data_IF_922666017603
#
_entry.id   IF_922666017603
#
_cell.length_a   1.000
_cell.length_b   1.000
_cell.length_c   1.000
_cell.angle_alpha   90.00
_cell.angle_beta   90.00
_cell.angle_gamma   90.00
#
_symmetry.space_group_name_H-M   'P 1'
#
loop_
_entity.id
_entity.type
_entity.pdbx_description
1 polymer ?
#
# COMPACT_ATOMS: atom_id res chain seq x y z
N UNK A 1 9.86 -10.59 9.01
CA UNK A 1 9.49 -9.90 10.56
C UNK A 1 9.11 -10.86 11.33
N UNK A 2 8.81 -10.30 12.77
CA UNK A 2 7.97 -10.93 13.69
C UNK A 2 6.60 -10.52 13.48
N UNK A 3 5.77 -11.71 13.96
CA UNK A 3 4.12 -10.81 13.58
C UNK A 3 3.64 -10.13 14.95
N UNK A 4 3.31 -9.11 14.52
CA UNK A 4 2.87 -8.16 15.99
C UNK A 4 1.75 -8.98 16.96
N UNK A 5 1.58 -9.42 18.02
CA UNK A 5 1.01 -10.30 19.11
C UNK A 5 0.42 -9.03 20.01
N UNK A 6 -0.85 -9.42 20.17
CA UNK A 6 -1.43 -8.97 21.41
C UNK A 6 -3.35 -9.15 21.26
N UNK A 7 -3.93 -8.43 22.39
CA UNK A 7 -5.49 -8.49 22.04
C UNK A 7 -5.92 -7.45 21.22
N UNK A 8 -6.58 -8.03 19.94
CA UNK A 8 -7.07 -7.10 18.27
C UNK A 8 -8.15 -6.19 19.35
N UNK A 9 -7.88 -4.94 18.33
CA UNK A 9 -8.14 -3.70 18.53
C UNK A 9 -9.29 -3.94 17.07
N UNK A 10 -10.58 -2.68 17.06
CA UNK A 10 -11.51 -2.40 16.30
C UNK A 10 -10.50 -1.01 15.52
N UNK A 11 -10.12 -1.26 14.33
CA UNK A 11 -8.94 -0.74 13.69
C UNK A 11 -9.30 -0.05 12.44
N UNK A 12 -9.67 1.26 11.94
CA UNK A 12 -9.88 1.58 10.71
C UNK A 12 -8.00 1.72 10.59
N UNK A 13 -7.78 0.88 8.86
CA UNK A 13 -7.14 1.08 8.47
C UNK A 13 -7.32 2.47 7.26
N UNK A 14 -5.99 3.31 7.51
CA UNK A 14 -6.51 4.88 6.37
C UNK A 14 -5.77 4.58 5.52
N UNK A 15 -4.60 4.88 4.44
CA UNK A 15 -3.65 5.88 3.52
C UNK A 15 -3.21 7.23 3.71
N UNK A 16 -1.91 7.31 3.09
CA UNK A 16 -1.13 8.43 3.25
C UNK A 16 -1.86 9.55 2.70
N UNK A 17 -2.72 9.67 1.36
CA UNK A 17 -3.30 10.30 0.60
C UNK A 17 -4.17 11.74 1.48
N UNK A 18 -4.20 12.90 0.75
CA UNK A 18 -4.63 14.13 1.30
C UNK A 18 -5.86 13.70 1.06
N UNK A 19 -6.68 12.49 1.01
CA UNK A 19 -8.08 12.18 -0.10
C UNK A 19 -8.59 11.68 1.42
N UNK A 20 -10.26 11.97 1.72
CA UNK A 20 -11.01 11.46 2.84
C UNK A 20 -11.48 10.27 2.03
N UNK A 21 -11.21 9.39 0.75
CA UNK A 21 -11.69 8.20 0.41
C UNK A 21 -10.62 7.18 0.49
N UNK A 22 -9.46 7.88 0.94
CA UNK A 22 -8.00 6.90 0.91
C UNK A 22 -7.84 5.84 2.39
N UNK A 23 -9.16 5.13 2.03
CA UNK A 23 -9.23 4.57 3.36
C UNK A 23 -9.47 2.88 2.81
N UNK A 24 -8.74 1.89 3.54
CA UNK A 24 -8.97 0.20 3.15
C UNK A 24 -9.83 -0.63 3.26
N UNK A 25 -10.47 -0.18 4.62
CA UNK A 25 -11.50 -0.46 5.84
C UNK A 25 -12.65 -0.14 5.23
N UNK A 26 -13.10 -0.26 3.92
CA UNK A 26 -14.12 0.45 3.78
C UNK A 26 -15.12 -0.72 2.89
N UNK A 27 -16.96 -0.67 3.36
CA UNK A 27 -17.62 -1.36 2.70
C UNK A 27 -17.75 -0.55 1.22
N UNK A 28 -19.38 -1.17 1.17
CA UNK A 28 -20.45 -0.70 0.03
C UNK A 28 -20.66 0.88 0.23
N UNK A 29 -20.68 1.37 -1.06
CA UNK A 29 -21.08 2.65 -0.51
C UNK A 29 -20.34 3.90 0.26
N UNK A 30 -19.33 3.57 0.55
CA UNK A 30 -17.42 3.90 1.01
C UNK A 30 -17.81 4.07 2.58
N UNK A 31 -18.87 3.51 3.28
CA UNK A 31 -18.97 3.25 4.41
C UNK A 31 -17.71 2.78 5.46
N UNK A 32 -17.10 3.39 6.20
CA UNK A 32 -16.03 3.13 6.87
C UNK A 32 -16.31 1.53 7.96
N UNK A 33 -15.80 0.83 7.93
CA UNK A 33 -15.48 -0.41 8.55
C UNK A 33 -14.16 -0.83 9.65
N UNK A 34 -14.81 -1.31 10.68
CA UNK A 34 -12.97 -1.64 11.52
C UNK A 34 -12.81 -3.35 11.14
N UNK A 35 -11.43 -3.12 11.32
CA UNK A 35 -10.97 -4.54 11.35
C UNK A 35 -10.19 -5.01 12.45
N UNK A 36 -10.61 -6.24 13.45
CA UNK A 36 -9.95 -6.40 14.49
C UNK A 36 -7.98 -6.83 14.17
N UNK A 37 -7.62 -5.85 14.68
CA UNK A 37 -5.55 -6.25 13.90
C UNK A 37 -5.08 -5.90 15.48
N UNK A 38 -4.10 -6.84 15.41
CA UNK A 38 -2.95 -6.06 16.57
C UNK A 38 -3.10 -4.73 17.09
N UNK A 39 -2.56 -4.26 17.78
CA UNK A 39 -1.81 -3.18 18.30
C UNK A 39 -0.54 -3.20 17.74
N UNK A 40 -0.67 -1.97 16.35
CA UNK A 40 0.20 -1.18 15.31
C UNK A 40 1.14 -0.03 16.04
N UNK A 41 2.68 -0.34 16.23
CA UNK A 41 3.21 1.18 16.33
C UNK A 41 4.11 1.57 14.67
N UNK A 42 4.33 2.78 15.47
CA UNK A 42 5.17 3.27 13.87
C UNK A 42 6.54 2.58 13.62
N UNK A 43 6.68 2.32 12.60
CA UNK A 43 7.26 1.25 11.90
C UNK A 43 7.28 -0.32 11.96
N UNK A 44 6.13 -0.93 12.43
CA UNK A 44 5.24 -2.05 12.40
C UNK A 44 5.20 -1.72 10.61
N UNK A 45 4.47 -2.99 10.19
CA UNK A 45 4.41 -3.17 8.48
C UNK A 45 3.05 -3.84 8.53
N UNK A 46 2.23 -3.43 8.03
CA UNK A 46 1.24 -4.25 7.14
C UNK A 46 1.02 -4.95 6.24
N UNK A 47 0.43 -5.83 5.94
CA UNK A 47 0.74 -6.73 4.67
C UNK A 47 -0.69 -6.96 4.48
N UNK A 48 -1.23 -6.49 3.66
CA UNK A 48 -2.55 -6.29 2.25
C UNK A 48 -2.53 -7.84 2.03
N UNK A 49 -3.13 -8.98 2.06
CA UNK A 49 -3.36 -10.38 1.15
C UNK A 49 -3.74 -9.91 -0.29
N UNK A 50 -3.83 -10.73 -1.23
CA UNK A 50 -3.97 -10.86 -2.60
C UNK A 50 -4.11 -9.90 -3.51
N UNK A 51 -2.76 -9.37 -3.22
CA UNK A 51 -2.79 -8.23 -4.69
C UNK A 51 -2.10 -7.82 -5.73
N UNK A 52 -2.44 -9.17 -5.63
CA UNK A 52 -1.70 -9.36 -7.16
C UNK A 52 -2.05 -9.54 -8.36
N UNK A 53 -3.45 -9.37 -8.18
CA UNK A 53 -4.53 -8.50 -9.35
C UNK A 53 -5.17 -7.54 -9.17
N UNK A 54 -4.92 -6.67 -10.36
CA UNK A 54 -5.61 -5.26 -10.03
C UNK A 54 -5.27 -4.12 -9.13
N UNK A 55 -3.86 -4.68 -8.28
CA UNK A 55 -2.95 -3.93 -7.52
C UNK A 55 -1.89 -3.51 -8.19
N UNK A 56 -1.05 -3.62 -9.04
CA UNK A 56 -0.16 -2.83 -9.26
C UNK A 56 -0.71 -2.22 -10.65
N UNK A 57 -1.51 -2.66 -11.93
CA UNK A 57 -2.19 -2.38 -12.66
C UNK A 57 -2.75 -1.48 -12.63
N UNK A 58 -3.57 -0.95 -11.29
CA UNK A 58 -4.72 -0.26 -11.28
C UNK A 58 -3.99 1.12 -10.20
N UNK A 59 -2.71 1.45 -10.37
CA UNK A 59 -1.54 2.16 -9.21
C UNK A 59 -1.82 3.53 -10.19
N UNK A 60 -2.09 4.52 -9.89
CA UNK A 60 -1.85 6.05 -10.37
C UNK A 60 -0.70 6.83 -9.80
N UNK A 61 -0.63 8.05 -10.27
CA UNK A 61 0.63 8.69 -9.36
C UNK A 61 -0.21 9.76 -9.02
N UNK A 62 -1.55 9.99 -8.64
CA UNK A 62 -2.38 10.89 -7.66
C UNK A 62 -1.23 11.32 -6.45
N UNK A 63 -1.48 12.70 -6.34
CA UNK A 63 -1.06 13.02 -5.05
C UNK A 63 1.16 13.21 -5.53
N UNK A 64 1.39 13.14 -6.69
CA UNK A 64 2.53 12.86 -7.19
C UNK A 64 3.24 11.71 -6.54
N UNK A 65 2.55 10.74 -6.27
CA UNK A 65 3.39 9.38 -5.52
C UNK A 65 3.90 8.69 -6.81
N UNK A 66 5.42 8.68 -6.45
CA UNK A 66 5.82 7.44 -7.92
C UNK A 66 5.59 5.66 -7.80
N UNK A 67 4.99 5.07 -9.03
CA UNK A 67 4.81 3.97 -8.69
C UNK A 67 5.47 3.19 -7.70
N UNK A 68 5.22 2.14 -7.05
CA UNK A 68 5.51 0.77 -6.33
C UNK A 68 7.31 0.40 -7.28
N UNK A 69 7.31 -0.15 -6.02
CA UNK A 69 8.64 -1.22 -6.53
C UNK A 69 7.71 -2.72 -6.46
N UNK A 70 8.06 -3.29 -7.65
CA UNK A 70 8.22 -5.02 -7.49
C UNK A 70 8.93 -5.83 -7.20
N UNK A 71 8.86 -7.03 -6.23
CA UNK A 71 9.67 -8.22 -5.71
C UNK A 71 9.25 -9.46 -5.92
N UNK A 72 9.42 -10.16 -6.99
CA UNK A 72 9.33 -11.94 -7.13
C UNK A 72 10.25 -12.47 -6.29
N UNK A 73 9.84 -13.65 -5.52
CA UNK A 73 10.08 -14.43 -4.37
C UNK A 73 10.11 -15.72 -5.20
N UNK A 74 11.43 -16.33 -6.02
CA UNK A 74 11.13 -17.58 -6.50
C UNK A 74 12.59 -18.70 -6.03
N UNK A 75 12.01 -19.64 -5.04
CA UNK A 75 12.86 -20.55 -4.37
C UNK A 75 13.45 -19.68 -3.18
N UNK A 76 12.83 -19.14 -2.87
CA UNK A 76 13.07 -17.88 -1.69
C UNK A 76 14.20 -17.08 -1.38
N UNK A 77 14.72 -17.02 -3.02
CA UNK A 77 15.23 -15.96 -3.72
C UNK A 77 14.74 -14.40 -4.23
N UNK A 78 14.51 -13.57 -3.36
CA UNK A 78 13.97 -12.34 -3.74
C UNK A 78 14.44 -11.39 -5.09
N UNK A 79 14.02 -11.08 -6.04
CA UNK A 79 14.53 -10.30 -7.44
C UNK A 79 13.88 -8.77 -7.77
N UNK A 80 14.53 -8.27 -8.10
CA UNK A 80 13.62 -6.69 -8.20
C UNK A 80 13.14 -7.11 -9.82
N UNK A 81 11.91 -7.33 -9.80
CA UNK A 81 11.36 -7.27 -11.12
C UNK A 81 10.50 -5.73 -11.71
N UNK A 82 10.42 -4.67 -11.09
CA UNK A 82 10.40 -3.48 -11.40
C UNK A 82 10.42 -2.42 -10.60
N UNK A 83 11.63 -1.85 -10.96
CA UNK A 83 12.15 -0.69 -9.82
C UNK A 83 10.77 0.38 -9.13
N UNK A 84 11.03 0.92 -8.50
CA UNK A 84 10.10 2.01 -7.86
C UNK A 84 10.31 3.07 -8.92
N UNK A 85 9.16 4.17 -9.38
CA UNK A 85 10.11 5.26 -10.52
C UNK A 85 10.52 6.38 -9.71
N UNK A 86 10.85 7.69 -10.18
CA UNK A 86 11.15 8.49 -9.24
C UNK A 86 10.50 9.96 -9.66
N UNK A 87 10.69 10.68 -8.85
CA UNK A 87 9.76 12.08 -8.92
C UNK A 87 10.08 12.96 -10.57
N UNK A 88 12.10 12.55 -10.15
CA UNK A 88 12.15 13.20 -11.53
C UNK A 88 11.60 12.36 -13.13
N UNK A 89 11.46 10.99 -13.23
CA UNK A 89 10.50 10.45 -13.87
C UNK A 89 9.08 11.25 -14.55
N UNK A 90 8.55 11.11 -13.71
CA UNK A 90 7.25 12.18 -13.35
C UNK A 90 7.08 12.90 -14.00
N UNK A 91 8.39 14.42 -13.49
CA UNK A 91 8.63 15.62 -14.42
C UNK A 91 9.18 15.63 -15.45
N UNK A 92 9.76 14.76 -16.09
CA UNK A 92 10.59 14.16 -17.43
C UNK A 92 9.51 14.87 -18.44
N UNK A 93 8.05 14.52 -18.43
CA UNK A 93 6.99 14.69 -19.24
C UNK A 93 6.66 16.43 -19.87
N UNK A 94 7.07 17.14 -18.63
CA UNK A 94 6.76 18.22 -18.57
C UNK A 94 8.06 19.76 -18.58
N UNK A 95 9.13 18.03 -19.09
CA UNK A 95 10.39 19.13 -19.75
C UNK A 95 10.50 19.47 -21.16
N UNK A 96 9.68 20.82 -21.34
CA UNK A 96 9.97 21.05 -23.12
C UNK A 96 11.38 21.25 -23.59
#
# INVERSE_FOLDING_TARGET
GTPVTGALQDTVVGGPLCESGDVFTQGEGGVVLQRPLPPAQVGDLLVLHDTGAYGASMSSNYNTRPLIAEVLVENDQPRLIRRRQTVAELLALEIL
#
